data_IF_499179815823
#
_entry.id   IF_499179815823
#
_cell.length_a   1.000
_cell.length_b   1.000
_cell.length_c   1.000
_cell.angle_alpha   90.00
_cell.angle_beta   90.00
_cell.angle_gamma   90.00
#
_symmetry.space_group_name_H-M   'P 1'
#
loop_
_entity.id
_entity.type
_entity.pdbx_description
1 polymer ?
#
# COMPACT_ATOMS: atom_id res chain seq x y z
N UNK A 1 13.01 14.33 -9.53
CA UNK A 1 11.51 13.72 -9.82
C UNK A 1 10.46 13.76 -8.63
N UNK A 2 8.64 13.92 -9.01
CA UNK A 2 8.59 14.44 -7.69
C UNK A 2 8.08 13.57 -6.49
N UNK A 3 8.55 12.22 -7.41
CA UNK A 3 8.49 11.14 -6.54
C UNK A 3 9.85 11.70 -4.52
N UNK A 4 10.93 12.00 -5.54
CA UNK A 4 11.89 12.29 -4.79
C UNK A 4 11.22 13.63 -3.73
N UNK A 5 10.78 14.38 -3.90
CA UNK A 5 10.16 15.66 -3.44
C UNK A 5 9.16 15.29 -2.39
N UNK A 6 8.21 14.34 -2.89
CA UNK A 6 7.45 13.34 -1.91
C UNK A 6 8.35 12.67 -1.15
N UNK A 7 9.51 11.73 -0.99
CA UNK A 7 10.34 11.33 -0.09
C UNK A 7 10.75 12.47 0.32
N UNK A 8 11.32 13.91 -0.09
CA UNK A 8 11.60 15.04 1.23
C UNK A 8 10.83 15.20 1.89
N UNK A 9 9.58 15.80 1.63
CA UNK A 9 8.46 16.39 2.56
C UNK A 9 8.39 15.28 3.80
N UNK A 10 8.33 13.87 3.46
CA UNK A 10 8.30 13.24 4.43
C UNK A 10 9.62 12.56 5.60
N UNK A 11 10.72 13.13 4.89
CA UNK A 11 11.99 12.79 5.61
C UNK A 11 11.87 13.95 6.35
N UNK A 12 11.99 15.24 5.92
CA UNK A 12 12.28 16.69 6.13
C UNK A 12 11.52 16.96 7.16
N UNK A 13 10.99 16.62 8.71
CA UNK A 13 9.94 16.59 9.50
C UNK A 13 10.18 18.63 10.40
N UNK A 14 11.53 18.85 10.10
CA UNK A 14 11.71 20.44 10.43
C UNK A 14 11.39 21.01 9.70
N UNK A 15 11.01 20.98 8.54
CA UNK A 15 10.30 22.08 7.54
C UNK A 15 9.15 22.41 7.45
N UNK A 16 8.58 21.45 8.28
CA UNK A 16 6.60 20.95 8.47
C UNK A 16 6.03 21.12 9.38
N UNK A 17 5.14 22.18 9.59
CA UNK A 17 4.96 22.70 10.85
C UNK A 17 4.01 21.34 11.54
N UNK A 18 3.44 20.34 11.05
CA UNK A 18 2.19 19.36 11.13
C UNK A 18 2.83 18.16 10.36
N UNK A 19 2.10 17.11 10.51
CA UNK A 19 1.52 16.03 9.35
C UNK A 19 0.70 16.80 8.49
N UNK A 20 -0.60 17.38 9.27
CA UNK A 20 -1.23 17.86 7.80
C UNK A 20 -0.84 19.06 7.30
N UNK A 21 0.32 19.19 7.27
CA UNK A 21 0.86 20.37 6.88
C UNK A 21 1.88 19.67 5.49
N UNK A 22 2.42 18.39 5.96
CA UNK A 22 3.02 17.31 4.75
C UNK A 22 1.80 17.19 3.74
N UNK A 23 0.93 16.66 4.41
CA UNK A 23 0.16 15.80 3.94
C UNK A 23 -0.88 17.02 2.45
N UNK A 24 -1.01 18.02 2.89
CA UNK A 24 -1.78 19.38 2.15
C UNK A 24 -0.52 19.19 1.13
N UNK A 25 0.95 19.89 1.42
CA UNK A 25 1.92 19.89 0.78
C UNK A 25 2.16 18.83 -0.52
N UNK A 26 2.09 17.61 -0.27
CA UNK A 26 2.08 16.12 -1.16
C UNK A 26 0.41 16.18 -1.86
N UNK A 27 -0.28 16.89 -1.69
CA UNK A 27 -1.59 16.92 -2.29
C UNK A 27 -1.64 17.53 -3.14
N UNK A 28 -1.22 19.00 -3.07
CA UNK A 28 -0.96 20.55 -3.75
C UNK A 28 0.27 19.81 -5.06
N UNK A 29 1.61 19.38 -4.51
CA UNK A 29 2.12 18.71 -6.05
C UNK A 29 1.40 17.45 -6.52
N UNK A 30 0.90 16.94 -6.27
CA UNK A 30 0.14 15.57 -7.37
C UNK A 30 -0.42 16.65 -8.34
N UNK A 31 -1.63 17.26 -7.36
CA UNK A 31 -2.38 18.16 -8.41
C UNK A 31 -1.35 19.12 -9.14
N UNK A 32 -0.58 19.57 -9.36
CA UNK A 32 -0.03 20.71 -10.03
C UNK A 32 1.06 19.86 -10.94
N UNK A 33 1.69 18.69 -10.53
CA UNK A 33 2.28 17.77 -11.82
C UNK A 33 1.13 17.04 -12.44
N UNK A 34 -0.58 16.37 -12.19
CA UNK A 34 -1.25 15.80 -12.90
C UNK A 34 -0.90 14.58 -12.70
N UNK A 35 -0.31 13.52 -11.70
CA UNK A 35 0.29 12.03 -11.57
C UNK A 35 -1.07 11.73 -11.04
N UNK A 36 -1.03 10.82 -11.24
CA UNK A 36 -1.60 9.22 -10.54
C UNK A 36 -1.11 8.77 -9.09
N UNK A 37 -1.86 8.61 -8.09
CA UNK A 37 -1.20 7.75 -7.08
C UNK A 37 -1.83 6.92 -6.70
N UNK A 38 -0.79 5.54 -6.63
CA UNK A 38 -1.32 4.22 -6.36
C UNK A 38 -0.92 3.89 -4.56
N UNK A 39 -2.04 3.90 -4.24
CA UNK A 39 -1.74 2.97 -2.48
C UNK A 39 -1.12 1.60 -2.91
N UNK A 40 -0.04 1.09 -2.09
CA UNK A 40 0.78 -0.16 -2.01
C UNK A 40 0.84 -0.49 -0.28
N UNK A 41 -0.16 -0.98 0.13
CA UNK A 41 -0.12 -1.73 1.15
C UNK A 41 0.58 -2.97 1.20
N UNK A 42 1.44 -3.38 2.06
CA UNK A 42 2.07 -4.80 2.30
C UNK A 42 2.45 -4.57 3.53
N UNK A 43 1.67 -6.32 4.31
CA UNK A 43 1.57 -6.78 5.51
C UNK A 43 2.23 -7.79 5.17
N UNK A 44 3.36 -8.10 5.89
CA UNK A 44 4.82 -9.08 6.18
C UNK A 44 4.94 -9.34 7.36
N UNK A 45 5.42 -8.30 7.97
CA UNK A 45 6.33 -8.18 9.35
C UNK A 45 5.80 -9.52 10.24
N UNK A 46 4.60 -9.46 10.90
CA UNK A 46 3.90 -9.74 11.79
C UNK A 46 3.72 -11.23 11.35
N UNK A 47 2.93 -11.35 10.04
CA UNK A 47 2.63 -12.27 9.96
C UNK A 47 3.29 -13.61 9.12
N UNK A 48 4.96 -13.38 9.40
CA UNK A 48 6.10 -14.30 8.85
C UNK A 48 5.94 -15.49 9.73
N UNK A 49 5.38 -15.09 11.08
CA UNK A 49 5.37 -15.81 12.40
C UNK A 49 3.95 -16.48 12.35
N UNK A 50 3.11 -15.84 11.94
CA UNK A 50 2.06 -17.03 11.71
C UNK A 50 1.24 -17.62 10.88
N UNK A 51 2.22 -17.59 10.05
CA UNK A 51 1.71 -18.47 8.91
C UNK A 51 1.00 -20.23 9.37
N UNK A 52 1.93 -20.65 10.52
CA UNK A 52 0.76 -21.77 10.87
C UNK A 52 -0.79 -21.82 10.99
N UNK A 53 -1.21 -20.60 11.44
CA UNK A 53 -2.69 -20.37 11.61
C UNK A 53 -3.00 -19.75 10.66
N UNK A 54 -2.97 -19.96 9.54
CA UNK A 54 -3.78 -19.60 8.07
C UNK A 54 -3.23 -17.76 7.73
N UNK A 55 -2.38 -17.21 7.86
CA UNK A 55 -1.88 -15.82 7.72
C UNK A 55 -0.64 -16.01 6.84
N UNK A 56 -1.53 -15.49 6.11
CA UNK A 56 -0.66 -15.96 4.56
C UNK A 56 0.15 -14.35 4.13
N UNK A 57 1.22 -14.19 3.94
CA UNK A 57 2.20 -12.95 3.15
C UNK A 57 2.11 -13.36 1.77
N UNK A 58 1.80 -12.24 0.78
CA UNK A 58 1.36 -11.90 -0.93
C UNK A 58 3.32 -12.58 -1.06
N UNK A 59 3.07 -12.89 -2.59
CA UNK A 59 4.09 -13.67 -2.81
C UNK A 59 4.98 -11.82 -3.82
N UNK A 60 6.12 -12.18 -3.86
CA UNK A 60 6.64 -11.05 -4.75
C UNK A 60 6.55 -10.81 -6.35
N UNK A 61 5.71 -12.11 -6.72
CA UNK A 61 5.46 -12.49 -7.81
C UNK A 61 3.75 -11.53 -7.99
N UNK A 62 2.71 -11.63 -7.12
CA UNK A 62 2.12 -10.76 -6.31
C UNK A 62 1.45 -9.36 -6.85
N UNK A 63 2.75 -8.74 -6.03
CA UNK A 63 3.09 -7.24 -5.66
C UNK A 63 3.77 -7.14 -7.08
N UNK A 64 4.57 -7.67 -7.95
CA UNK A 64 4.88 -7.06 -8.92
C UNK A 64 3.82 -6.91 -9.94
N UNK A 65 3.15 -8.10 -10.26
CA UNK A 65 2.11 -8.11 -11.50
C UNK A 65 1.04 -6.34 -10.69
N UNK A 66 0.77 -6.64 -9.82
CA UNK A 66 -0.01 -5.36 -9.03
C UNK A 66 0.47 -4.35 -9.74
N UNK A 67 1.80 -4.19 -9.25
CA UNK A 67 2.43 -2.47 -9.69
C UNK A 67 2.43 -2.45 -11.33
N UNK A 68 3.28 -3.97 -12.49
CA UNK A 68 3.11 -3.50 -13.75
C UNK A 68 0.93 -3.20 -14.59
N UNK A 69 0.34 -4.08 -13.48
CA UNK A 69 -1.11 -3.43 -13.92
C UNK A 69 -1.49 -2.26 -13.97
N UNK A 70 -0.83 -1.38 -12.88
CA UNK A 70 -1.43 -0.38 -12.56
C UNK A 70 -0.61 0.43 -13.31
N UNK A 71 0.84 0.52 -13.85
CA UNK A 71 1.90 0.97 -14.44
C UNK A 71 1.34 1.10 -16.03
N UNK A 72 0.71 0.10 -16.43
CA UNK A 72 0.50 -0.06 -17.75
C UNK A 72 -1.09 0.80 -17.78
N UNK A 73 -1.88 0.66 -16.92
CA UNK A 73 -3.31 1.51 -16.84
C UNK A 73 -3.01 3.04 -16.55
N UNK A 74 -2.30 3.59 -15.97
CA UNK A 74 -1.54 4.84 -15.15
C UNK A 74 0.11 4.88 -16.21
N UNK A 75 0.36 5.32 -17.07
CA UNK A 75 1.89 5.26 -17.05
C UNK A 75 2.49 6.71 -16.22
N UNK A 76 1.89 7.65 -15.93
CA UNK A 76 2.53 8.52 -14.93
C UNK A 76 1.96 8.59 -13.76
N UNK A 77 2.52 7.47 -13.18
CA UNK A 77 1.93 7.02 -11.76
C UNK A 77 3.51 7.14 -10.91
N UNK A 78 2.72 7.25 -9.48
CA UNK A 78 3.54 7.17 -8.47
C UNK A 78 3.13 6.36 -7.70
N UNK A 79 4.04 4.83 -6.93
CA UNK A 79 3.42 4.06 -6.15
C UNK A 79 3.64 4.18 -4.62
N UNK A 80 2.92 4.99 -3.74
CA UNK A 80 3.38 5.07 -2.23
C UNK A 80 3.31 3.64 -1.37
N UNK A 81 4.52 3.34 -0.96
CA UNK A 81 4.57 2.21 -0.46
C UNK A 81 4.48 2.46 1.06
N UNK A 82 3.49 1.74 1.57
CA UNK A 82 3.46 1.51 3.42
C UNK A 82 3.03 0.37 3.73
N UNK A 83 4.17 -0.15 4.86
CA UNK A 83 4.23 -1.12 5.01
C UNK A 83 4.84 -1.70 6.96
N UNK A 84 4.14 -2.83 7.31
CA UNK A 84 4.88 -2.97 8.71
C UNK A 84 6.04 -3.42 8.69
N UNK A 85 6.73 -3.90 7.39
CA UNK A 85 8.10 -4.07 7.18
C UNK A 85 8.84 -3.19 6.07
N UNK A 86 8.80 -2.11 6.28
CA UNK A 86 9.66 -0.79 5.42
C UNK A 86 11.03 -1.05 4.78
N UNK A 87 11.83 -1.57 5.82
CA UNK A 87 12.95 -2.29 5.16
C UNK A 87 12.76 -2.97 4.15
N UNK A 88 12.29 -4.12 4.30
CA UNK A 88 12.34 -5.31 3.43
C UNK A 88 11.64 -4.26 1.95
N UNK A 89 10.77 -3.78 2.46
CA UNK A 89 10.27 -3.07 0.89
C UNK A 89 11.28 -2.04 0.27
N UNK A 90 11.87 -1.47 1.16
CA UNK A 90 13.18 -0.72 0.40
C UNK A 90 14.27 -1.01 -0.24
N UNK A 91 14.30 -2.36 0.28
CA UNK A 91 15.74 -3.33 -0.36
C UNK A 91 15.00 -4.18 -1.87
N UNK A 92 13.89 -4.36 -1.70
CA UNK A 92 13.30 -5.40 -2.60
C UNK A 92 12.13 -4.99 -3.46
N UNK A 93 11.56 -3.59 -3.58
CA UNK A 93 10.51 -2.91 -4.18
C UNK A 93 10.76 -1.84 -4.73
N UNK A 94 11.71 -1.01 -3.60
CA UNK A 94 11.95 0.56 -3.66
C UNK A 94 12.78 0.94 -5.13
N UNK A 95 13.35 -0.25 -5.83
CA UNK A 95 13.77 0.47 -7.38
C UNK A 95 12.97 -0.45 -8.48
N UNK A 96 12.08 -0.40 -7.85
CA UNK A 96 10.85 -1.10 -9.45
C UNK A 96 9.78 0.15 -9.53
N UNK A 97 9.96 0.50 -10.74
CA UNK A 97 9.25 1.54 -11.32
C UNK A 97 9.08 3.34 -10.58
N UNK A 98 8.64 3.74 -10.61
CA UNK A 98 8.29 4.74 -9.52
C UNK A 98 8.03 4.74 -8.07
N UNK A 99 8.47 3.55 -7.71
CA UNK A 99 8.00 3.71 -6.41
C UNK A 99 8.68 4.82 -4.84
N UNK A 100 7.68 5.37 -4.02
CA UNK A 100 8.24 6.05 -2.78
C UNK A 100 7.95 5.06 -1.93
N UNK A 101 9.31 4.79 -0.94
CA UNK A 101 8.70 4.10 0.48
C UNK A 101 8.64 4.97 1.42
N UNK A 102 7.73 4.99 2.42
CA UNK A 102 7.20 5.51 3.60
C UNK A 102 8.17 5.24 4.53
N UNK A 103 8.32 6.34 5.16
CA UNK A 103 9.91 6.83 5.93
C UNK A 103 8.97 6.03 7.87
N UNK A 104 9.88 5.28 8.06
CA UNK A 104 9.30 4.40 9.36
C UNK A 104 9.54 5.34 10.09
N UNK A 105 9.61 6.40 10.13
CA UNK A 105 9.21 7.75 11.24
C UNK A 105 7.84 7.90 11.17
N UNK A 106 7.06 7.40 10.45
CA UNK A 106 5.54 8.01 10.21
C UNK A 106 4.94 7.17 10.96
N UNK A 107 3.48 7.87 11.40
CA UNK A 107 2.77 7.17 12.60
C UNK A 107 1.93 6.19 11.65
N UNK A 108 1.33 4.93 12.07
CA UNK A 108 0.27 4.28 11.71
C UNK A 108 -1.09 5.59 10.93
N UNK A 109 -1.28 6.41 11.56
CA UNK A 109 -2.21 7.74 11.10
C UNK A 109 -1.91 8.33 10.03
N UNK A 110 -0.47 8.79 9.90
CA UNK A 110 0.01 9.12 8.62
C UNK A 110 0.10 8.07 7.63
N UNK A 111 0.77 7.23 7.60
CA UNK A 111 0.40 6.10 6.80
C UNK A 111 -1.29 6.04 5.89
N UNK A 112 -1.35 5.90 7.17
CA UNK A 112 -3.04 5.68 6.54
C UNK A 112 -3.92 6.82 5.71
N UNK A 113 -3.44 8.18 6.11
CA UNK A 113 -3.95 9.23 5.67
C UNK A 113 -3.37 9.80 3.91
N UNK A 114 -1.96 8.68 3.65
CA UNK A 114 -1.52 8.81 2.61
C UNK A 114 -2.14 7.83 1.47
N UNK A 115 -2.07 6.49 2.39
CA UNK A 115 -3.09 5.85 1.03
C UNK A 115 -4.43 6.13 0.95
N UNK A 116 -5.43 6.87 1.60
CA UNK A 116 -6.62 7.47 1.22
C UNK A 116 -6.05 8.52 0.50
N UNK A 117 -5.24 8.90 0.05
CA UNK A 117 -4.88 10.39 -0.74
C UNK A 117 -4.72 9.76 -2.39
N UNK A 118 -4.56 7.76 -2.17
CA UNK A 118 -3.92 7.43 -3.55
C UNK A 118 -5.39 7.00 -4.28
N UNK A 119 -5.10 6.97 -5.51
CA UNK A 119 -6.63 7.19 -6.81
C UNK A 119 -6.96 5.31 -6.61
N UNK A 120 -6.20 4.36 -6.70
CA UNK A 120 -6.56 3.12 -6.50
C UNK A 120 -5.34 2.26 -5.93
N UNK A 121 -6.11 1.46 -5.12
CA UNK A 121 -4.72 0.59 -4.38
C UNK A 121 -4.64 -0.96 -4.78
N UNK A 122 -3.49 -0.92 -4.72
CA UNK A 122 -2.75 -2.54 -4.36
C UNK A 122 -2.74 -3.25 -2.90
N UNK A 123 -3.34 -4.16 -2.38
CA UNK A 123 -3.11 -4.58 -1.14
C UNK A 123 -2.77 -6.15 -1.13
N UNK A 124 -2.13 -6.19 -0.12
CA UNK A 124 -2.29 -7.76 0.56
C UNK A 124 -2.91 -8.07 1.30
N UNK A 125 -2.95 -8.97 1.99
CA UNK A 125 -3.40 -9.50 3.55
C UNK A 125 -4.00 -8.20 4.50
N UNK A 126 -4.58 -7.77 5.40
CA UNK A 126 -4.90 -7.49 6.39
C UNK A 126 -5.70 -6.50 6.43
N UNK A 127 -6.11 -5.94 7.82
CA UNK A 127 -7.11 -4.83 7.77
C UNK A 127 -6.98 -3.56 7.68
N UNK A 128 -5.76 -2.97 7.99
CA UNK A 128 -4.74 -1.84 7.62
C UNK A 128 -5.64 -1.53 6.36
N UNK A 129 -4.63 -2.50 5.34
CA UNK A 129 -4.76 -2.61 4.20
C UNK A 129 -6.31 -2.30 3.23
N UNK A 130 -7.20 -3.29 4.23
CA UNK A 130 -8.64 -3.36 3.73
C UNK A 130 -9.29 -1.60 4.10
N UNK A 131 -9.15 -1.22 4.92
CA UNK A 131 -9.82 -0.14 5.09
C UNK A 131 -8.80 0.99 4.49
N UNK A 132 -8.05 1.25 4.16
CA UNK A 132 -6.83 2.64 4.01
C UNK A 132 -8.02 2.37 2.24
N UNK A 133 -7.90 0.73 1.69
CA UNK A 133 -8.36 0.88 0.25
C UNK A 133 -9.52 1.65 -0.16
N UNK A 134 -10.27 1.17 1.20
CA UNK A 134 -11.75 1.18 0.98
C UNK A 134 -11.97 3.07 1.42
N UNK A 135 -11.18 3.51 2.06
CA UNK A 135 -11.70 4.88 2.08
C UNK A 135 -11.03 5.42 0.74
N UNK A 136 -10.16 5.50 0.39
CA UNK A 136 -9.65 5.77 -0.56
C UNK A 136 -10.53 5.60 -2.11
N UNK A 137 -11.45 4.52 -1.97
CA UNK A 137 -12.64 4.81 -2.80
C UNK A 137 -12.49 3.98 -4.34
N UNK A 138 -10.55 3.58 -4.82
CA UNK A 138 -10.70 3.72 -6.11
C UNK A 138 -10.71 1.99 -6.48
N UNK A 139 -10.13 1.69 -7.53
CA UNK A 139 -10.17 0.19 -8.04
C UNK A 139 -9.38 -0.34 -7.01
N UNK A 140 -9.39 -1.58 -6.51
CA UNK A 140 -8.28 -2.55 -5.05
C UNK A 140 -8.32 -3.87 -6.20
N UNK A 141 -6.87 -3.73 -6.28
CA UNK A 141 -6.16 -4.85 -6.30
C UNK A 141 -5.74 -5.78 -4.83
N UNK A 142 -6.32 -6.97 -5.08
CA UNK A 142 -6.10 -7.84 -3.35
C UNK A 142 -5.49 -9.11 -3.99
N UNK A 143 -4.95 -9.58 -3.10
CA UNK A 143 -4.71 -11.19 -2.84
C UNK A 143 -5.41 -12.16 -2.48
N UNK A 144 -6.42 -12.19 -2.91
CA UNK A 144 -7.00 -13.88 -3.29
C UNK A 144 -6.38 -15.09 -2.62
N UNK A 145 -5.12 -15.43 -2.43
CA UNK A 145 -4.88 -16.78 -1.13
C UNK A 145 -4.85 -16.39 -0.26
N UNK A 146 -5.96 -15.36 0.65
CA UNK A 146 -5.79 -15.14 2.10
C UNK A 146 -7.47 -15.22 2.51
N UNK A 147 -7.46 -15.65 3.39
CA UNK A 147 -6.78 -16.73 4.14
C UNK A 147 -6.51 -18.06 3.92
N UNK A 148 -5.42 -18.54 4.19
CA UNK A 148 -5.33 -19.64 3.29
C UNK A 148 -5.51 -20.78 3.62
N UNK A 149 -6.40 -21.92 2.76
CA UNK A 149 -7.66 -22.62 2.62
C UNK A 149 -7.02 -23.99 3.61
N UNK A 150 -7.82 -24.45 4.34
CA UNK A 150 -7.32 -25.61 5.11
C UNK A 150 -6.83 -25.51 6.66
N UNK A 151 -6.79 -23.94 7.04
CA UNK A 151 -6.15 -23.70 8.38
C UNK A 151 -6.98 -23.04 8.97
N UNK A 152 -7.07 -22.40 10.84
CA UNK A 152 -7.98 -22.34 11.56
C UNK A 152 -8.40 -21.01 11.41
N UNK A 153 -8.19 -19.92 10.73
CA UNK A 153 -7.99 -18.78 10.06
C UNK A 153 -8.79 -18.82 9.08
N UNK A 154 -9.03 -19.50 7.64
CA UNK A 154 -10.15 -19.83 6.64
C UNK A 154 -11.46 -20.76 7.51
N UNK A 155 -11.28 -21.28 8.47
CA UNK A 155 -12.51 -22.02 9.26
C UNK A 155 -13.43 -20.57 9.69
N UNK A 156 -13.08 -19.38 10.53
CA UNK A 156 -13.05 -18.50 10.90
C UNK A 156 -14.12 -17.81 10.08
N UNK A 157 -12.95 -16.98 9.37
CA UNK A 157 -13.62 -16.07 7.99
C UNK A 157 -12.90 -16.96 6.51
N UNK A 158 -14.23 -16.91 6.06
CA UNK A 158 -13.61 -17.73 4.35
C UNK A 158 -13.10 -16.78 3.52
N UNK A 159 -12.34 -17.26 3.06
CA UNK A 159 -11.85 -16.12 1.66
C UNK A 159 -12.79 -15.30 0.96
N UNK A 160 -13.83 -15.65 0.56
CA UNK A 160 -15.02 -15.84 -0.09
C UNK A 160 -15.95 -14.10 0.92
N UNK A 161 -15.70 -14.41 2.14
CA UNK A 161 -16.03 -13.44 3.07
C UNK A 161 -15.55 -12.22 3.71
N UNK A 162 -14.12 -12.73 3.49
CA UNK A 162 -12.82 -11.29 3.83
C UNK A 162 -12.78 -10.43 3.30
N UNK A 163 -13.09 -10.17 1.47
CA UNK A 163 -12.83 -9.42 0.57
C UNK A 163 -14.50 -9.15 -0.24
N UNK A 164 -14.46 -8.04 -0.25
CA UNK A 164 -15.96 -7.41 -1.04
C UNK A 164 -16.39 -7.73 -1.82
N UNK A 165 -17.02 -8.18 -2.94
CA UNK A 165 -16.92 -8.38 -4.26
C UNK A 165 -16.10 -7.36 -4.78
N UNK A 166 -16.75 -5.76 -4.53
CA UNK A 166 -15.74 -5.43 -5.70
C UNK A 166 -14.01 -5.06 -5.71
N UNK A 167 -13.74 -5.84 -4.80
CA UNK A 167 -12.39 -5.91 -4.95
C UNK A 167 -11.34 -6.86 -5.93
N UNK A 168 -10.48 -6.79 -6.44
CA UNK A 168 -10.51 -7.46 -7.37
C UNK A 168 -9.56 -8.43 -7.36
N UNK A 169 -9.11 -9.56 -7.62
CA UNK A 169 -8.02 -10.68 -7.34
C UNK A 169 -7.23 -10.68 -8.97
N UNK A 170 -5.90 -10.76 -8.34
CA UNK A 170 -4.98 -10.88 -9.61
C UNK A 170 -3.62 -12.37 -9.03
#
# INVERSE_FOLDING_TARGET
>A
MISEMIHEVYNSRAYFDSAAHRHQTVKQLIKKANLTLIGVHIRRGDFLGKVHLGFAVSTMSYILRGLLYFSQKYPDSIFIIVSDDKPWCRTNIGSHLNTVVLPETLSASEDMAMLTLCRDSLITTGTFGWWAATLAGGVVLCDKSYPKNGTWLSNLCPSDQYLPPWFVGI
#
